data_IF_248094435940
#
_entry.id   IF_248094435940
#
_cell.length_a   1.000
_cell.length_b   1.000
_cell.length_c   1.000
_cell.angle_alpha   90.00
_cell.angle_beta   90.00
_cell.angle_gamma   90.00
#
_symmetry.space_group_name_H-M   'P 1'
#
loop_
_entity.id
_entity.type
_entity.pdbx_description
1 polymer ?
#
# COMPACT_ATOMS: atom_id res chain seq x y z
N UNK A 1 -0.81 20.86 2.54
CA UNK A 1 -0.74 21.82 2.58
C UNK A 1 -2.04 22.78 1.88
N UNK A 2 -2.52 23.87 2.97
CA UNK A 2 -3.39 24.49 2.42
C UNK A 2 -2.74 25.92 2.20
N UNK A 3 -3.50 26.65 1.00
CA UNK A 3 -2.67 28.07 0.64
C UNK A 3 -3.83 28.77 0.16
N UNK A 4 -4.14 30.28 0.23
CA UNK A 4 -4.96 31.07 -0.51
C UNK A 4 -4.82 30.29 -2.09
N UNK A 5 -6.05 31.03 -2.76
CA UNK A 5 -5.68 30.76 -4.25
C UNK A 5 -4.81 31.52 -4.86
N UNK A 6 -4.76 32.69 -4.51
CA UNK A 6 -3.43 33.82 -4.87
C UNK A 6 -2.22 33.49 -4.99
N UNK A 7 -1.88 32.87 -3.98
CA UNK A 7 -0.45 32.16 -3.26
C UNK A 7 0.04 30.83 -3.61
N UNK A 8 -0.67 30.36 -5.38
CA UNK A 8 0.10 29.16 -6.15
C UNK A 8 1.23 29.21 -5.97
N UNK A 9 1.74 30.28 -6.50
CA UNK A 9 3.12 30.13 -6.82
C UNK A 9 4.29 30.05 -5.78
N UNK A 10 3.78 30.41 -4.54
CA UNK A 10 4.66 30.39 -3.42
C UNK A 10 4.71 28.61 -3.17
N UNK A 11 3.36 28.20 -2.98
CA UNK A 11 3.41 26.45 -3.25
C UNK A 11 4.35 25.98 -3.80
N UNK A 12 4.20 26.25 -5.17
CA UNK A 12 5.43 25.63 -6.40
C UNK A 12 6.79 26.32 -5.65
N UNK A 13 7.23 27.08 -5.42
CA UNK A 13 8.37 27.21 -4.99
C UNK A 13 8.71 26.52 -3.42
N UNK A 14 7.83 26.28 -2.72
CA UNK A 14 8.14 25.19 -1.35
C UNK A 14 8.27 23.71 -2.12
N UNK A 15 7.44 23.81 -2.98
CA UNK A 15 7.80 22.06 -3.44
C UNK A 15 9.02 21.75 -4.18
N UNK A 16 9.69 22.92 -4.92
CA UNK A 16 10.77 22.70 -5.90
C UNK A 16 11.81 22.64 -4.44
N UNK A 17 11.36 23.41 -3.52
CA UNK A 17 12.67 23.48 -2.06
C UNK A 17 12.60 21.99 -1.35
N UNK A 18 11.61 21.69 -1.22
CA UNK A 18 11.58 20.30 -0.79
C UNK A 18 12.23 19.08 -1.84
N UNK A 19 11.88 19.19 -3.04
CA UNK A 19 12.78 18.47 -3.60
C UNK A 19 13.65 18.61 -3.92
N UNK A 20 14.56 19.61 -4.00
CA UNK A 20 15.94 20.26 -3.80
C UNK A 20 16.72 19.53 -2.84
N UNK A 21 16.09 19.67 -1.12
CA UNK A 21 16.75 19.14 -0.03
C UNK A 21 16.64 17.10 0.25
N UNK A 22 15.82 16.64 -1.29
CA UNK A 22 15.68 15.41 -1.48
C UNK A 22 14.70 14.99 -0.47
N UNK A 23 14.26 15.40 0.10
CA UNK A 23 12.32 15.49 1.11
C UNK A 23 11.17 15.02 0.33
N UNK A 24 11.12 13.64 0.62
CA UNK A 24 9.87 12.95 -0.08
C UNK A 24 8.72 13.78 0.46
N UNK A 25 8.48 14.05 1.01
CA UNK A 25 6.92 14.83 1.28
C UNK A 25 6.45 15.60 -0.10
N UNK A 26 7.19 15.92 -0.77
CA UNK A 26 7.07 16.65 -2.36
C UNK A 26 6.29 15.60 -2.85
N UNK A 27 6.41 14.45 -2.89
CA UNK A 27 5.94 13.75 -4.10
C UNK A 27 5.18 12.16 -3.25
N UNK A 28 5.64 11.95 -1.97
CA UNK A 28 4.47 10.74 -0.97
C UNK A 28 3.36 11.54 -0.08
N UNK A 29 2.12 11.46 -0.84
CA UNK A 29 1.25 11.55 0.11
C UNK A 29 1.18 10.19 1.49
N UNK A 30 1.39 11.14 2.41
CA UNK A 30 1.19 9.74 3.71
C UNK A 30 -0.09 8.55 3.61
N UNK A 31 -0.75 9.37 3.83
CA UNK A 31 -2.51 8.51 3.69
C UNK A 31 -2.71 8.89 2.19
N UNK A 32 -2.75 7.40 1.94
CA UNK A 32 -3.81 7.74 0.57
C UNK A 32 -4.98 6.67 0.75
N UNK A 33 -6.27 6.68 0.40
CA UNK A 33 -7.75 6.30 0.32
C UNK A 33 -7.61 5.83 -0.69
N UNK A 34 -7.91 4.54 -0.46
CA UNK A 34 -9.13 3.31 -1.92
C UNK A 34 -10.26 2.93 -1.57
N UNK A 35 -10.62 2.45 -2.06
CA UNK A 35 -12.24 1.68 -1.99
C UNK A 35 -12.20 0.77 -0.95
N UNK A 36 -11.26 -0.06 -0.96
CA UNK A 36 -11.03 -0.85 0.43
C UNK A 36 -11.00 -0.24 1.62
N UNK A 37 -10.02 1.16 1.95
CA UNK A 37 -9.50 1.67 3.42
C UNK A 37 -8.58 2.56 2.91
N UNK A 38 -8.12 2.71 3.04
CA UNK A 38 -6.21 3.52 3.39
C UNK A 38 -4.82 2.48 3.45
N UNK A 39 -4.29 3.62 2.79
CA UNK A 39 -2.81 2.90 3.53
C UNK A 39 -1.70 4.17 4.11
N UNK A 40 -0.79 4.10 4.92
CA UNK A 40 -0.01 5.18 5.11
C UNK A 40 1.11 4.94 5.21
N UNK A 41 2.22 5.40 3.98
CA UNK A 41 3.72 5.25 4.03
C UNK A 41 4.17 5.60 5.39
N UNK A 42 4.58 4.96 6.15
CA UNK A 42 5.53 5.62 7.37
C UNK A 42 6.98 5.57 6.64
N UNK A 43 7.72 4.84 6.59
CA UNK A 43 9.29 5.19 5.82
C UNK A 43 9.84 4.76 4.45
N UNK A 44 10.40 4.96 3.86
CA UNK A 44 10.90 4.59 2.58
C UNK A 44 12.24 5.07 2.60
N UNK A 45 12.95 3.76 2.02
CA UNK A 45 14.32 3.61 2.13
C UNK A 45 14.62 3.25 0.18
N UNK A 46 16.05 3.33 -0.53
CA UNK A 46 16.04 2.96 -1.77
C UNK A 46 15.91 1.63 -2.37
N UNK A 47 15.86 0.41 -1.55
CA UNK A 47 15.24 -0.86 -1.46
C UNK A 47 14.41 -1.25 -0.58
N UNK A 48 13.23 -0.63 0.24
CA UNK A 48 12.38 -0.80 0.94
C UNK A 48 11.46 0.18 1.49
N UNK A 49 9.96 -0.04 1.50
CA UNK A 49 8.76 0.95 1.68
C UNK A 49 8.50 -0.09 2.51
N UNK A 50 7.99 0.73 3.66
CA UNK A 50 6.90 0.06 5.04
C UNK A 50 5.75 0.90 5.05
N UNK A 51 4.82 0.46 4.92
CA UNK A 51 3.21 0.85 4.77
C UNK A 51 2.50 0.28 6.22
N UNK A 52 1.56 1.11 6.54
CA UNK A 52 0.47 0.51 7.42
C UNK A 52 -1.05 0.81 6.57
N UNK A 53 -1.62 -0.69 6.42
CA UNK A 53 -3.14 -0.97 6.31
C UNK A 53 -4.12 -0.70 6.52
N UNK A 54 -5.43 0.13 6.66
CA UNK A 54 -6.38 -0.20 6.99
C UNK A 54 -7.36 -0.59 5.94
N UNK A 55 -8.06 -1.85 6.44
CA UNK A 55 -9.30 -2.45 5.64
C UNK A 55 -10.20 -2.75 6.41
N UNK A 56 -11.05 -2.02 5.70
CA UNK A 56 -12.52 -1.62 6.08
C UNK A 56 -12.85 -2.87 6.60
N UNK A 57 -13.86 -3.41 7.29
CA UNK A 57 -14.65 -4.53 7.51
C UNK A 57 -15.68 -5.12 6.37
N UNK A 58 -15.41 -6.57 5.67
CA UNK A 58 -16.20 -6.89 4.09
C UNK A 58 -14.60 -6.68 3.18
N UNK A 59 -14.36 -5.98 3.25
CA UNK A 59 -13.75 -5.33 2.08
C UNK A 59 -12.08 -6.88 1.88
N UNK A 60 -12.23 -6.32 0.13
CA UNK A 60 -11.33 -6.96 -0.37
C UNK A 60 -10.26 -6.18 -0.77
N UNK A 61 -8.86 -6.41 -0.65
CA UNK A 61 -7.88 -5.77 -1.96
C UNK A 61 -8.11 -6.37 -3.41
N UNK A 62 -6.97 -5.85 -4.52
CA UNK A 62 -6.97 -6.55 -5.92
C UNK A 62 -6.07 -8.15 -5.49
N UNK A 63 -6.65 -9.02 -6.33
CA UNK A 63 -5.42 -10.09 -6.78
C UNK A 63 -4.50 -9.70 -7.65
N UNK A 64 -3.45 -9.61 -6.75
CA UNK A 64 -2.04 -8.77 -7.75
C UNK A 64 -0.24 -9.45 -7.40
N UNK A 65 0.03 -9.26 -8.29
CA UNK A 65 1.54 -10.05 -8.11
C UNK A 65 2.37 -8.43 -8.20
N UNK A 66 3.84 -8.68 -7.93
CA UNK A 66 4.42 -8.00 -8.24
C UNK A 66 6.16 -8.87 -9.19
N UNK A 67 6.49 -8.13 -10.08
CA UNK A 67 7.77 -8.67 -10.76
C UNK A 67 8.94 -8.27 -9.85
N UNK A 68 9.43 -7.17 -8.82
CA UNK A 68 10.35 -6.89 -8.86
C UNK A 68 10.56 -6.87 -7.20
N UNK A 69 9.87 -6.70 -6.29
CA UNK A 69 9.26 -6.63 -5.09
C UNK A 69 8.93 -8.12 -4.51
N UNK A 70 9.25 -8.16 -3.11
CA UNK A 70 8.90 -8.89 -2.14
C UNK A 70 7.47 -8.68 -0.98
N UNK A 71 7.14 -9.03 -0.35
CA UNK A 71 6.28 -8.35 0.91
C UNK A 71 6.17 -9.31 2.32
N UNK A 72 6.44 -8.55 3.04
CA UNK A 72 6.20 -9.54 4.65
C UNK A 72 4.52 -8.42 4.94
N UNK A 73 3.88 -9.18 5.82
CA UNK A 73 2.81 -8.97 6.13
C UNK A 73 2.58 -9.38 7.59
N UNK A 74 2.20 -8.39 8.76
CA UNK A 74 2.11 -8.44 10.21
C UNK A 74 0.55 -8.10 10.23
N UNK A 75 0.10 -9.10 11.07
CA UNK A 75 -1.04 -8.56 11.90
C UNK A 75 -1.29 -7.65 12.51
N UNK A 76 -1.68 -6.55 12.71
CA UNK A 76 -1.58 -5.69 13.91
C UNK A 76 -3.12 -5.87 14.97
N UNK A 77 -4.22 -5.83 14.11
CA UNK A 77 -5.26 -5.93 14.49
C UNK A 77 -6.47 -6.46 13.70
N UNK A 78 -7.28 -7.07 14.44
CA UNK A 78 -8.61 -7.89 13.59
C UNK A 78 -7.80 -9.56 12.93
N UNK A 79 -8.38 -9.83 11.65
CA UNK A 79 -8.02 -10.96 11.39
C UNK A 79 -8.42 -10.58 9.62
N UNK A 80 -7.16 -11.17 9.35
CA UNK A 80 -7.21 -11.67 7.48
C UNK A 80 -6.97 -12.25 6.92
N UNK A 81 -7.98 -12.84 5.56
CA UNK A 81 -8.12 -13.72 4.75
C UNK A 81 -6.81 -13.33 3.99
N UNK A 82 -6.07 -14.44 3.87
CA UNK A 82 -4.93 -14.01 2.89
C UNK A 82 -4.91 -14.84 1.82
N UNK A 83 -4.82 -14.88 0.32
CA UNK A 83 -4.63 -15.58 -0.87
C UNK A 83 -3.01 -15.50 -1.00
N UNK A 84 -2.15 -16.76 -0.99
CA UNK A 84 -1.00 -16.71 -1.97
C UNK A 84 -0.64 -17.85 -2.43
N UNK A 85 -0.44 -17.82 -3.66
CA UNK A 85 -0.66 -18.36 -4.60
C UNK A 85 -2.08 -19.59 -4.50
N UNK A 86 -2.07 -20.45 -4.26
CA UNK A 86 -2.86 -21.31 -4.73
C UNK A 86 -3.40 -21.38 -3.21
N UNK A 87 -2.99 -21.11 -1.92
CA UNK A 87 -3.06 -21.30 -0.53
C UNK A 87 -3.85 -20.28 -0.10
N UNK A 88 -5.14 -20.80 0.55
CA UNK A 88 -6.25 -19.35 1.43
C UNK A 88 -5.92 -19.64 2.50
N UNK A 89 -5.23 -18.64 3.75
CA UNK A 89 -5.40 -19.59 4.71
C UNK A 89 -6.11 -17.48 6.12
N UNK A 90 -5.92 -18.10 7.06
CA UNK A 90 -5.73 -16.78 7.84
C UNK A 90 -5.09 -16.28 8.84
N UNK A 91 -5.07 -15.26 8.85
CA UNK A 91 -3.80 -14.37 10.27
C UNK A 91 -4.56 -13.56 10.90
N UNK A 92 -4.12 -14.48 12.14
CA UNK A 92 -4.67 -13.35 13.04
C UNK A 92 -3.44 -12.73 13.84
N UNK A 93 -4.40 -11.35 14.88
CA UNK A 93 -3.14 -10.63 15.20
C UNK A 93 -1.96 -11.37 15.92
N UNK A 94 -0.77 -10.71 15.56
CA UNK A 94 0.92 -10.93 15.82
C UNK A 94 1.08 -11.98 14.83
N UNK A 95 0.36 -12.37 14.26
CA UNK A 95 0.87 -13.78 12.76
C UNK A 95 1.41 -12.26 11.74
N UNK A 96 2.12 -13.48 11.26
CA UNK A 96 2.56 -12.89 9.41
C UNK A 96 2.99 -13.68 8.56
N UNK A 97 2.78 -13.49 7.60
CA UNK A 97 3.29 -14.08 6.08
C UNK A 97 4.20 -13.22 5.42
N UNK A 98 5.05 -14.03 4.48
CA UNK A 98 6.04 -13.84 3.53
C UNK A 98 5.40 -14.11 2.28
N UNK A 99 5.05 -13.35 1.21
CA UNK A 99 4.79 -12.88 -0.45
C UNK A 99 6.20 -12.76 -1.27
N UNK A 100 6.55 -13.95 -1.65
CA UNK A 100 7.84 -13.92 -2.91
C UNK A 100 7.20 -12.96 -3.74
N UNK A 101 8.45 -12.54 -4.52
CA UNK A 101 8.44 -11.73 -5.64
C UNK A 101 7.56 -13.05 -6.57
N UNK A 102 6.28 -12.07 -8.00
CA UNK A 102 5.96 -12.90 -8.60
C UNK A 102 4.83 -13.66 -8.23
N UNK A 103 4.83 -13.39 -6.98
CA UNK A 103 3.42 -14.80 -6.40
C UNK A 103 2.37 -13.77 -6.37
N UNK A 104 0.97 -14.27 -6.85
CA UNK A 104 -0.23 -13.71 -6.71
C UNK A 104 -0.66 -14.06 -5.23
N UNK A 105 -1.06 -12.54 -4.74
CA UNK A 105 -1.78 -12.44 -3.57
C UNK A 105 -2.89 -11.39 -3.72
N UNK A 106 -3.83 -11.66 -2.22
CA UNK A 106 -4.45 -10.70 -2.16
C UNK A 106 -4.69 -10.62 -0.23
N UNK A 107 -5.00 -9.47 0.33
CA UNK A 107 -5.62 -9.30 1.59
C UNK A 107 -7.23 -9.15 1.80
N UNK A 108 -7.78 -9.66 2.47
CA UNK A 108 -9.73 -9.57 2.66
C UNK A 108 -9.67 -9.26 4.48
N UNK A 109 -10.67 -8.51 4.22
CA UNK A 109 -11.40 -8.66 6.00
C UNK A 109 -12.35 -9.19 5.82
N UNK A 110 -12.38 -10.42 6.50
CA UNK A 110 -13.14 -10.79 6.83
C UNK A 110 -14.57 -10.49 8.22
N UNK A 111 -13.65 -10.01 8.67
CA UNK A 111 -14.43 -9.12 9.92
C UNK A 111 -15.16 -8.55 10.13
N UNK A 112 -15.54 -8.17 11.38
CA UNK A 112 -16.64 -6.52 11.34
C UNK A 112 -16.05 -5.32 12.15
N UNK A 113 -14.54 -5.11 12.54
CA UNK A 113 -13.58 -4.56 12.79
C UNK A 113 -12.91 -4.40 11.61
N UNK A 114 -12.08 -2.63 11.65
CA UNK A 114 -11.12 -2.84 10.44
C UNK A 114 -10.26 -3.47 10.74
N UNK A 115 -9.40 -4.21 9.79
CA UNK A 115 -7.83 -4.43 9.92
C UNK A 115 -6.74 -4.01 9.59
N UNK A 116 -5.90 -3.83 10.38
CA UNK A 116 -4.81 -3.37 10.37
C UNK A 116 -3.68 -4.07 10.29
N UNK A 117 -2.77 -3.68 9.16
CA UNK A 117 -1.74 -4.37 8.72
C UNK A 117 -0.51 -3.47 8.77
N UNK A 118 1.09 -4.20 8.86
CA UNK A 118 2.17 -3.62 8.91
C UNK A 118 2.61 -4.78 7.48
N UNK A 119 2.75 -3.18 6.77
CA UNK A 119 3.05 -4.28 5.13
C UNK A 119 4.83 -3.65 5.03
N UNK A 120 5.79 -4.60 4.85
CA UNK A 120 7.17 -4.28 4.35
C UNK A 120 6.86 -4.37 3.19
N UNK A 121 7.81 -4.06 2.15
CA UNK A 121 8.15 -4.36 0.45
C UNK A 121 9.63 -3.86 0.46
N UNK A 122 10.05 -5.23 -0.13
CA UNK A 122 11.44 -4.96 -0.06
C UNK A 122 11.52 -5.81 -1.75
N UNK A 123 12.79 -4.61 -2.38
CA UNK A 123 12.72 -5.10 -3.43
C UNK A 123 14.28 -4.19 -4.55
N UNK A 124 14.22 -4.12 -5.79
CA UNK A 124 14.83 -3.49 -6.65
C UNK A 124 13.73 -2.42 -7.12
N UNK A 125 12.84 -2.41 -7.00
CA UNK A 125 12.11 -1.58 -7.91
C UNK A 125 10.39 -1.15 -6.99
N UNK A 126 10.03 -0.27 -6.44
CA UNK A 126 8.90 -0.33 -5.01
C UNK A 126 7.89 0.82 -6.26
N UNK A 127 7.90 1.21 -7.43
CA UNK A 127 7.31 2.35 -7.81
C UNK A 127 5.37 1.36 -7.73
N UNK A 128 4.50 1.66 -7.95
CA UNK A 128 3.07 1.26 -8.06
C UNK A 128 2.89 0.65 -9.08
N UNK A 129 3.31 1.55 -9.68
CA UNK A 129 3.08 0.90 -11.56
C UNK A 129 3.64 -0.55 -11.77
N UNK A 130 4.48 -0.98 -10.58
CA UNK A 130 5.40 -2.74 -10.66
C UNK A 130 3.94 -3.38 -10.01
N UNK A 131 2.33 -2.84 -9.74
CA UNK A 131 1.41 -3.91 -10.21
C UNK A 131 0.62 -4.45 -10.73
N UNK A 132 0.69 -5.87 -10.81
CA UNK A 132 -0.07 -6.65 -12.12
C UNK A 132 -1.21 -6.84 -11.58
N UNK A 133 -2.35 -6.71 -11.73
CA UNK A 133 -3.94 -6.64 -11.13
C UNK A 133 -4.28 -7.22 -12.30
N UNK A 134 -4.52 -8.84 -11.41
CA UNK A 134 -5.45 -10.09 -11.91
C UNK A 134 -6.82 -10.00 -11.88
N UNK A 135 -7.26 -9.55 -10.44
CA UNK A 135 -8.73 -9.55 -10.33
C UNK A 135 -8.93 -8.09 -9.12
N UNK A 136 -9.79 -7.36 -9.53
CA UNK A 136 -10.21 -5.98 -9.09
C UNK A 136 -12.00 -5.89 -8.53
N UNK A 137 -11.95 -5.81 -8.00
CA UNK A 137 -13.81 -5.63 -7.53
C UNK A 137 -13.77 -4.26 -7.79
N UNK A 138 -13.32 -3.30 -7.52
CA UNK A 138 -13.55 -1.61 -7.72
C UNK A 138 -13.02 -1.22 -9.05
N UNK A 139 -12.61 -2.06 -10.50
CA UNK A 139 -12.78 -1.80 -11.47
C UNK A 139 -11.62 -1.09 -11.87
N UNK A 140 -10.18 -1.33 -11.35
CA UNK A 140 -9.02 -0.64 -11.55
C UNK A 140 -8.17 -1.61 -12.46
N UNK A 141 -9.04 -2.69 -12.88
CA UNK A 141 -8.11 -3.77 -13.97
C UNK A 141 -7.18 -2.42 -15.04
N UNK A 142 -5.92 -2.95 -15.12
CA UNK A 142 -4.88 -1.85 -16.60
C UNK A 142 -5.33 -1.00 -16.10
N UNK A 143 -5.44 0.00 -15.20
CA UNK A 143 -5.08 1.10 -14.69
C UNK A 143 -3.57 1.20 -13.76
N UNK A 144 -2.67 1.85 -14.36
CA UNK A 144 -1.30 2.42 -14.13
C UNK A 144 -1.57 3.72 -13.44
N UNK A 145 -1.53 3.55 -12.02
CA UNK A 145 -1.98 4.83 -10.84
C UNK A 145 -1.06 5.71 -11.19
#
# INVERSE_FOLDING_TARGET
>A
LVAPRDRVQDVKKLVFRLKEQGRYEHSLHREVFRPWGSYDSIENGPRFQVKRLKVKPGAVLSLQLHHHRAEHWIVVSGTARITRGDEVFLLEENQSTYIPIGVRHRIENPGKIPLHIIEVQSGSYLGEDDIVRLEDHYGRKGTTT
#
